data_IF_781497828744
#
_entry.id   IF_781497828744
#
_cell.length_a   1.000
_cell.length_b   1.000
_cell.length_c   1.000
_cell.angle_alpha   90.00
_cell.angle_beta   90.00
_cell.angle_gamma   90.00
#
_symmetry.space_group_name_H-M   'P 1'
#
loop_
_entity.id
_entity.type
_entity.pdbx_description
1 polymer ?
#
# COMPACT_ATOMS: atom_id res chain seq x y z
N UNK A 1 11.94 10.86 22.89
CA UNK A 1 13.33 10.89 21.93
C UNK A 1 13.34 12.59 21.52
N UNK A 2 14.84 13.11 21.86
CA UNK A 2 14.88 14.73 21.74
C UNK A 2 14.75 14.71 20.60
N UNK A 3 14.10 15.99 20.28
CA UNK A 3 13.81 16.01 18.13
C UNK A 3 15.18 16.01 17.49
N UNK A 4 16.13 16.61 17.93
CA UNK A 4 17.50 16.33 16.95
C UNK A 4 17.40 14.84 16.59
N UNK A 5 17.26 14.05 17.47
CA UNK A 5 17.63 12.47 17.42
C UNK A 5 16.73 12.31 16.20
N UNK A 6 14.95 12.74 16.40
CA UNK A 6 14.19 12.39 15.24
C UNK A 6 14.40 12.82 13.85
N UNK A 7 14.87 14.01 13.78
CA UNK A 7 15.00 14.39 12.60
C UNK A 7 16.28 14.20 11.97
N UNK A 8 17.57 13.53 12.60
CA UNK A 8 18.33 13.04 11.99
C UNK A 8 17.85 11.16 11.66
N UNK A 9 17.53 10.93 12.29
CA UNK A 9 16.90 9.67 11.74
C UNK A 9 16.01 9.61 10.74
N UNK A 10 14.67 10.65 10.66
CA UNK A 10 13.89 11.11 9.68
C UNK A 10 14.85 11.48 7.88
N UNK A 11 15.96 12.41 8.26
CA UNK A 11 16.97 12.26 7.31
C UNK A 11 17.58 11.56 6.44
N UNK A 12 18.12 10.75 7.56
CA UNK A 12 18.69 9.68 6.95
C UNK A 12 17.73 8.44 6.33
N UNK A 13 16.71 8.42 6.79
CA UNK A 13 15.61 7.53 6.17
C UNK A 13 14.79 7.95 4.82
N UNK A 14 15.13 9.18 4.47
CA UNK A 14 14.62 9.86 3.20
C UNK A 14 15.62 9.35 2.26
N UNK A 15 17.08 9.74 2.56
CA UNK A 15 18.17 10.21 1.72
C UNK A 15 18.34 8.71 1.36
N UNK A 16 18.33 7.47 2.49
CA UNK A 16 19.18 6.06 2.40
C UNK A 16 17.78 5.58 1.16
N UNK A 17 16.58 6.00 1.10
CA UNK A 17 15.55 5.18 0.19
C UNK A 17 15.69 5.81 -0.91
N UNK A 18 15.38 7.44 -0.87
CA UNK A 18 15.65 8.25 -2.61
C UNK A 18 16.59 7.52 -2.97
N UNK A 19 18.00 8.05 -2.15
CA UNK A 19 19.37 7.85 -3.40
C UNK A 19 19.45 6.52 -3.58
N UNK A 20 19.32 5.19 -3.27
CA UNK A 20 18.77 3.85 -3.85
C UNK A 20 17.46 3.87 -4.63
N UNK A 21 16.59 4.30 -4.63
CA UNK A 21 15.48 4.33 -5.85
C UNK A 21 16.55 5.34 -6.86
N UNK A 22 17.16 6.51 -6.64
CA UNK A 22 17.76 7.07 -7.86
C UNK A 22 16.64 8.30 -7.55
N UNK A 23 16.06 8.95 -6.89
CA UNK A 23 15.20 9.82 -7.01
C UNK A 23 15.58 11.07 -5.98
N UNK A 24 15.99 12.06 -6.69
CA UNK A 24 16.62 12.77 -5.92
C UNK A 24 15.63 13.64 -4.90
N UNK A 25 15.86 14.34 -3.92
CA UNK A 25 14.65 15.23 -2.95
C UNK A 25 15.23 16.32 -3.29
N UNK A 26 14.54 17.14 -3.89
CA UNK A 26 14.62 18.62 -4.54
C UNK A 26 14.67 19.72 -3.75
N UNK A 27 13.05 19.38 -3.09
CA UNK A 27 12.93 20.16 -1.96
C UNK A 27 12.59 20.27 -0.39
N UNK A 28 12.33 20.90 0.41
CA UNK A 28 11.98 20.63 1.84
C UNK A 28 12.09 21.37 2.81
N UNK A 29 11.29 21.10 3.88
CA UNK A 29 11.42 22.06 4.98
C UNK A 29 11.34 21.54 6.40
N UNK A 30 11.90 22.22 7.05
CA UNK A 30 12.20 21.57 8.74
C UNK A 30 11.85 22.55 9.38
N UNK A 31 10.92 22.07 10.49
CA UNK A 31 10.61 23.27 11.81
C UNK A 31 10.66 22.51 12.78
N UNK A 32 10.34 23.45 13.84
CA UNK A 32 10.41 22.72 15.45
C UNK A 32 9.62 23.59 16.21
N UNK A 33 8.90 22.93 16.27
CA UNK A 33 7.60 24.16 17.65
C UNK A 33 7.43 22.91 19.04
N UNK A 34 7.57 23.31 20.07
CA UNK A 34 7.25 23.10 20.95
C UNK A 34 5.90 21.79 21.09
N UNK A 35 4.67 22.68 19.96
CA UNK A 35 3.45 21.53 20.06
C UNK A 35 3.93 20.15 19.57
N UNK A 36 4.56 20.18 18.52
CA UNK A 36 5.48 18.89 17.79
C UNK A 36 5.65 17.91 18.97
N UNK A 37 5.90 17.71 20.21
CA UNK A 37 7.05 17.67 21.33
C UNK A 37 6.21 16.09 21.29
N UNK A 38 4.58 16.30 21.49
CA UNK A 38 4.38 14.87 21.84
C UNK A 38 3.99 13.86 20.17
N UNK A 39 3.96 14.86 19.04
CA UNK A 39 3.41 14.05 17.92
C UNK A 39 4.29 15.10 16.59
N UNK A 40 5.48 14.12 15.89
CA UNK A 40 6.46 14.82 14.91
C UNK A 40 5.83 14.69 13.71
N UNK A 41 5.65 16.06 12.93
CA UNK A 41 4.81 15.16 11.58
C UNK A 41 6.29 15.05 10.49
N UNK A 42 5.49 14.12 10.07
CA UNK A 42 6.49 13.46 8.39
C UNK A 42 5.58 13.57 7.40
N UNK A 43 5.95 14.75 6.18
CA UNK A 43 5.52 14.84 5.04
C UNK A 43 6.48 14.43 4.04
N UNK A 44 6.00 13.48 3.05
CA UNK A 44 6.89 12.90 1.70
C UNK A 44 5.95 13.15 0.51
N UNK A 45 6.76 13.46 -0.32
CA UNK A 45 6.30 13.94 -1.45
C UNK A 45 7.14 13.37 -3.08
N UNK A 46 6.03 12.68 -3.66
CA UNK A 46 6.93 12.88 -4.81
C UNK A 46 6.24 13.42 -6.38
N UNK A 47 7.05 13.72 -7.31
CA UNK A 47 6.42 14.30 -8.33
C UNK A 47 7.26 13.27 -9.57
N UNK A 48 6.29 12.85 -10.40
CA UNK A 48 6.65 11.89 -11.61
C UNK A 48 6.15 12.81 -13.17
N UNK A 49 6.45 12.09 -14.25
CA UNK A 49 5.99 12.63 -15.54
C UNK A 49 5.15 11.06 -15.89
N UNK A 50 4.39 11.27 -16.33
CA UNK A 50 3.29 10.11 -16.98
C UNK A 50 3.21 10.71 -18.72
N UNK A 51 2.57 9.67 -19.41
CA UNK A 51 1.59 10.02 -20.52
C UNK A 51 -0.14 10.07 -20.11
N UNK A 52 -0.76 11.27 -20.72
CA UNK A 52 -1.67 11.50 -20.61
C UNK A 52 -2.68 10.55 -20.50
N UNK A 53 -2.70 9.77 -21.81
CA UNK A 53 -3.24 8.27 -22.04
C UNK A 53 -3.07 7.59 -20.77
N UNK A 54 -2.13 7.49 -20.31
CA UNK A 54 -1.75 6.63 -19.18
C UNK A 54 -1.86 6.79 -17.96
N UNK A 55 -2.97 7.76 -17.70
CA UNK A 55 -3.42 8.14 -16.57
C UNK A 55 -4.88 7.59 -15.68
N UNK A 56 -5.43 6.76 -16.86
CA UNK A 56 -6.97 6.29 -16.34
C UNK A 56 -6.52 4.82 -15.77
N UNK A 57 -7.25 4.25 -14.99
CA UNK A 57 -7.41 2.93 -14.01
C UNK A 57 -8.40 2.67 -14.88
N UNK A 58 -8.60 1.34 -15.34
CA UNK A 58 -9.62 0.58 -16.00
C UNK A 58 -9.67 -1.19 -15.78
N UNK A 59 -9.86 -1.61 -14.38
CA UNK A 59 -10.36 -2.72 -14.32
C UNK A 59 -11.23 -3.03 -14.74
N UNK A 60 -11.64 -4.70 -15.26
CA UNK A 60 -12.33 -5.38 -15.84
C UNK A 60 -13.02 -6.45 -15.49
N UNK A 61 -13.80 -6.80 -15.27
CA UNK A 61 -14.11 -8.44 -14.87
C UNK A 61 -13.48 -9.42 -15.86
N UNK A 62 -12.93 -10.52 -15.57
CA UNK A 62 -12.44 -11.28 -16.17
C UNK A 62 -10.77 -11.09 -16.11
N UNK A 63 -10.48 -9.71 -15.81
CA UNK A 63 -8.40 -9.27 -15.47
C UNK A 63 -8.35 -9.98 -14.04
N UNK A 64 -7.18 -10.61 -14.64
CA UNK A 64 -6.36 -10.92 -13.52
C UNK A 64 -6.11 -9.96 -12.62
N UNK A 65 -5.53 -10.90 -11.66
CA UNK A 65 -5.44 -9.97 -9.72
C UNK A 65 -3.34 -10.50 -9.88
N UNK A 66 -2.89 -9.33 -10.24
CA UNK A 66 -1.31 -9.34 -10.06
C UNK A 66 -0.28 -8.89 -9.27
N UNK A 67 0.14 -9.37 -8.10
CA UNK A 67 0.47 -8.57 -7.03
C UNK A 67 1.98 -9.12 -7.69
N UNK A 68 2.92 -7.87 -7.72
CA UNK A 68 4.37 -7.72 -8.58
C UNK A 68 5.17 -6.81 -7.09
N UNK A 69 6.38 -7.59 -7.04
CA UNK A 69 7.12 -6.50 -5.95
C UNK A 69 7.39 -7.61 -4.77
N UNK A 70 7.49 -7.42 -3.63
CA UNK A 70 7.73 -7.83 -2.59
C UNK A 70 6.81 -8.72 -1.67
N UNK A 71 7.39 -9.67 -1.23
CA UNK A 71 6.92 -10.68 -0.62
C UNK A 71 5.76 -10.39 0.92
N UNK A 72 4.87 -11.11 0.88
CA UNK A 72 4.13 -10.61 2.41
C UNK A 72 4.96 -11.51 3.77
N UNK A 73 4.39 -10.49 4.26
CA UNK A 73 5.30 -10.82 5.55
C UNK A 73 4.08 -10.07 6.78
N UNK A 74 4.77 -10.41 8.41
CA UNK A 74 3.83 -10.04 9.38
C UNK A 74 4.31 -8.19 9.48
N UNK A 75 5.24 -7.71 8.54
CA UNK A 75 5.20 -5.81 8.60
C UNK A 75 4.26 -5.67 8.62
N UNK A 76 3.72 -4.28 9.24
CA UNK A 76 2.76 -3.35 9.52
C UNK A 76 1.34 -4.13 9.62
N UNK A 77 1.39 -4.99 10.30
CA UNK A 77 -0.15 -5.60 10.33
C UNK A 77 -0.62 -4.51 11.35
N UNK A 78 -2.16 -4.02 10.78
CA UNK A 78 -2.65 -3.22 12.13
C UNK A 78 -1.93 -1.46 11.98
N UNK A 79 -1.17 -1.39 11.03
CA UNK A 79 -0.44 0.00 10.92
C UNK A 79 -1.86 1.03 10.18
N UNK A 80 -2.62 0.82 10.03
CA UNK A 80 -3.84 1.52 9.79
C UNK A 80 -4.67 1.70 10.71
N UNK A 81 -4.63 0.47 11.32
CA UNK A 81 -5.90 0.83 13.03
C UNK A 81 -4.63 2.05 14.05
N UNK A 82 -3.26 1.92 13.90
CA UNK A 82 -2.24 2.71 14.47
C UNK A 82 -2.03 4.00 14.09
N UNK A 83 -1.94 4.03 13.00
CA UNK A 83 -1.99 5.49 12.54
C UNK A 83 -3.63 6.16 12.96
N UNK A 84 -4.57 5.67 13.26
CA UNK A 84 -5.45 6.21 13.40
C UNK A 84 -6.22 6.31 15.04
N UNK A 85 -5.16 5.61 15.60
CA UNK A 85 -5.46 5.26 17.36
C UNK A 85 -4.49 6.71 17.73
N UNK A 86 -5.14 6.87 19.29
CA UNK A 86 -4.27 7.63 20.12
C UNK A 86 -3.36 7.04 20.45
N UNK A 87 -2.12 7.83 20.32
CA UNK A 87 -0.80 7.93 20.90
C UNK A 87 -0.90 7.70 22.82
N UNK A 88 -0.50 6.67 23.23
CA UNK A 88 -0.44 6.43 24.81
C UNK A 88 1.23 6.35 25.33
N UNK A 89 0.91 5.70 26.69
CA UNK A 89 2.29 5.31 27.11
C UNK A 89 2.79 3.97 27.00
N UNK A 90 1.40 2.96 26.13
CA UNK A 90 1.69 1.81 25.90
C UNK A 90 2.02 1.11 24.52
N UNK A 91 1.94 2.27 23.63
CA UNK A 91 2.43 2.39 22.41
C UNK A 91 3.23 1.63 21.77
N UNK A 92 4.29 2.01 22.51
CA UNK A 92 5.84 1.64 21.68
C UNK A 92 5.96 0.12 22.10
N UNK A 93 5.27 -0.40 22.84
CA UNK A 93 5.31 -1.64 23.05
C UNK A 93 4.83 -2.35 22.42
N UNK A 94 3.67 -2.33 22.25
CA UNK A 94 2.11 -2.53 21.86
C UNK A 94 1.86 -3.17 20.45
N UNK A 95 2.65 -1.89 19.64
CA UNK A 95 2.93 -1.33 17.89
C UNK A 95 4.24 -1.51 17.76
N UNK A 96 5.36 -1.91 18.46
CA UNK A 96 6.41 -2.20 17.92
C UNK A 96 6.84 -3.30 16.29
N UNK A 97 5.32 -3.54 15.91
CA UNK A 97 5.38 -4.66 14.83
C UNK A 97 4.73 -3.73 13.70
N UNK A 98 4.53 -2.46 13.68
CA UNK A 98 3.44 -1.89 13.18
C UNK A 98 5.26 -0.87 12.33
N UNK A 99 5.77 -0.93 12.65
CA UNK A 99 7.58 -0.20 12.38
C UNK A 99 7.29 -1.38 10.67
N UNK A 100 7.14 -0.38 9.71
CA UNK A 100 7.63 -0.97 8.49
C UNK A 100 8.73 -0.61 8.22
N UNK A 101 9.76 -2.08 7.43
CA UNK A 101 11.18 -1.88 6.50
C UNK A 101 11.08 -1.88 5.54
N UNK A 102 11.16 -0.79 4.69
CA UNK A 102 11.43 -0.71 3.46
C UNK A 102 12.41 -1.32 2.93
N UNK A 103 12.61 -1.78 1.51
CA UNK A 103 13.91 -2.20 0.55
C UNK A 103 13.41 -2.05 -0.44
N UNK A 104 14.10 -0.46 -0.65
CA UNK A 104 14.54 0.12 -1.95
C UNK A 104 15.14 -0.37 -3.15
N UNK A 105 15.45 -1.26 -3.01
CA UNK A 105 16.31 -1.83 -3.79
C UNK A 105 15.07 -2.62 -4.60
N UNK A 106 14.49 -3.67 -3.90
CA UNK A 106 13.09 -4.29 -4.52
C UNK A 106 12.15 -3.19 -5.51
N UNK A 107 12.35 -2.17 -4.35
CA UNK A 107 10.75 -1.28 -5.00
C UNK A 107 11.68 -0.61 -6.50
N UNK A 108 13.25 -0.34 -6.16
CA UNK A 108 13.75 0.14 -7.90
C UNK A 108 13.63 -1.01 -8.81
N UNK A 109 14.09 -2.29 -8.70
CA UNK A 109 13.81 -3.38 -9.06
C UNK A 109 12.58 -3.41 -10.08
N UNK A 110 11.31 -3.11 -9.26
CA UNK A 110 9.97 -3.45 -9.45
C UNK A 110 9.81 -2.13 -10.46
N UNK A 111 10.04 -0.94 -10.33
CA UNK A 111 9.79 0.05 -10.69
C UNK A 111 10.28 0.16 -12.68
N UNK A 112 11.24 -0.09 -12.81
CA UNK A 112 11.68 -0.41 -14.37
C UNK A 112 10.64 -1.12 -15.10
N UNK A 113 10.51 -2.58 -14.82
CA UNK A 113 9.62 -3.50 -15.57
C UNK A 113 7.56 -2.72 -15.52
N UNK A 114 7.67 -2.10 -14.39
CA UNK A 114 6.52 -1.55 -14.51
C UNK A 114 6.59 -0.52 -15.58
N UNK A 115 7.14 0.13 -15.45
CA UNK A 115 7.13 1.44 -16.53
C UNK A 115 6.92 0.72 -18.46
N UNK A 116 8.25 -0.26 -18.30
CA UNK A 116 7.62 -1.34 -19.55
C UNK A 116 6.78 -1.74 -20.29
N UNK A 117 6.11 -2.54 -18.99
CA UNK A 117 4.46 -3.34 -18.90
C UNK A 117 3.44 -2.19 -19.61
N UNK A 118 3.81 -0.65 -18.74
CA UNK A 118 2.82 0.34 -19.53
C UNK A 118 2.96 0.78 -20.80
N UNK A 119 4.30 0.66 -21.30
CA UNK A 119 4.81 1.38 -22.29
C UNK A 119 4.05 0.39 -23.43
N UNK A 120 4.45 -1.09 -23.30
CA UNK A 120 3.46 -2.22 -23.91
C UNK A 120 1.99 -2.49 -23.79
N UNK A 121 1.31 -1.71 -22.64
CA UNK A 121 0.03 -1.75 -22.47
C UNK A 121 -0.52 -3.06 -21.89
N UNK A 122 0.34 -3.39 -21.12
CA UNK A 122 0.08 -5.19 -20.21
C UNK A 122 -0.82 -4.68 -19.49
N UNK A 123 -0.92 -3.75 -18.56
CA UNK A 123 -2.12 -4.06 -17.91
C UNK A 123 -2.57 -2.76 -17.65
N UNK A 124 -4.14 -2.57 -17.74
CA UNK A 124 -5.27 -2.00 -17.14
C UNK A 124 -5.35 -0.92 -16.13
N UNK A 125 -4.86 -1.29 -14.68
CA UNK A 125 -5.11 -0.76 -13.93
C UNK A 125 -3.92 -1.33 -12.56
N UNK A 126 -3.41 -0.06 -11.96
CA UNK A 126 -2.19 -0.23 -10.88
C UNK A 126 -2.33 0.38 -9.92
N UNK A 127 -2.12 -0.57 -8.66
CA UNK A 127 -2.39 0.34 -7.06
C UNK A 127 -1.44 -0.07 -6.96
N UNK A 128 -0.79 0.43 -5.74
CA UNK A 128 0.17 0.28 -4.19
C UNK A 128 -0.50 -0.34 -3.18
N UNK A 129 0.30 -1.18 -2.56
CA UNK A 129 -0.09 -1.91 -1.23
C UNK A 129 0.32 -1.04 0.15
N UNK A 130 -0.20 -0.08 0.29
CA UNK A 130 0.20 0.65 1.42
C UNK A 130 -0.96 -0.52 2.86
N UNK A 131 -1.72 0.94 3.62
CA UNK A 131 -2.10 0.54 4.63
C UNK A 131 -3.47 -0.14 4.25
N UNK A 132 -3.51 -1.54 5.27
CA UNK A 132 -4.67 -2.26 4.63
C UNK A 132 -4.07 -3.70 3.74
N UNK A 133 -3.13 -2.95 3.38
CA UNK A 133 -2.06 -4.49 2.25
C UNK A 133 -3.25 -4.14 1.48
N UNK A 134 -2.92 -5.65 0.57
CA UNK A 134 -3.85 -6.12 -0.38
C UNK A 134 -5.33 -6.11 -0.28
N UNK A 135 -5.96 -6.14 0.79
CA UNK A 135 -7.22 -5.47 1.45
C UNK A 135 -8.16 -4.13 0.67
N UNK A 136 -7.28 -3.04 1.04
CA UNK A 136 -7.26 -1.97 0.75
C UNK A 136 -7.42 -1.94 -0.97
N UNK A 137 -6.15 -2.31 -1.70
CA UNK A 137 -5.28 -2.39 -2.78
C UNK A 137 -6.54 -3.22 -3.63
N UNK A 138 -7.04 -4.54 -3.26
CA UNK A 138 -8.03 -4.92 -4.26
C UNK A 138 -8.85 -4.60 -4.33
N UNK A 139 -9.42 -4.05 -2.81
CA UNK A 139 -10.97 -3.76 -2.49
C UNK A 139 -11.10 -2.61 -3.26
N UNK A 140 -10.39 -1.58 -3.65
CA UNK A 140 -10.76 -0.72 -3.75
C UNK A 140 -10.29 -1.15 -5.62
N UNK A 141 -9.57 -1.33 -6.27
CA UNK A 141 -9.62 -1.47 -7.61
C UNK A 141 -10.73 -2.59 -8.13
N UNK A 142 -11.49 -3.61 -7.17
CA UNK A 142 -13.07 -4.10 -7.30
C UNK A 142 -14.09 -2.92 -6.90
N UNK A 143 -13.95 -1.97 -6.37
CA UNK A 143 -15.19 -2.00 -5.69
C UNK A 143 -16.43 -1.96 -6.64
N UNK A 144 -16.69 -1.71 -8.13
CA UNK A 144 -17.39 -1.53 -8.80
C UNK A 144 -17.53 -2.86 -9.68
N UNK A 145 -16.97 -3.54 -9.21
CA UNK A 145 -16.65 -5.25 -9.71
C UNK A 145 -16.94 -6.26 -9.38
N UNK A 146 -16.14 -6.30 -8.14
CA UNK A 146 -16.00 -7.90 -7.18
C UNK A 146 -14.66 -8.47 -7.65
N UNK A 147 -14.04 -9.46 -6.68
CA UNK A 147 -12.81 -10.11 -6.97
C UNK A 147 -13.22 -11.24 -6.21
N UNK A 148 -12.34 -12.05 -6.82
CA UNK A 148 -11.95 -13.63 -6.39
C UNK A 148 -10.17 -13.70 -5.89
N UNK A 149 -9.72 -14.16 -5.14
CA UNK A 149 -8.32 -13.68 -4.52
C UNK A 149 -8.24 -15.05 -3.94
N UNK A 150 -7.19 -16.05 -4.39
CA UNK A 150 -6.41 -17.42 -3.27
C UNK A 150 -5.52 -16.71 -2.84
N UNK A 151 -5.46 -16.41 -1.87
CA UNK A 151 -4.47 -15.99 -0.60
C UNK A 151 -2.93 -17.29 -0.16
N UNK A 152 -3.44 -18.74 -0.72
CA UNK A 152 -2.16 -19.55 -0.61
C UNK A 152 -1.58 -19.18 -1.66
N UNK A 153 -1.71 -18.69 -3.02
CA UNK A 153 -0.82 -18.04 -4.08
C UNK A 153 -0.06 -16.64 -3.70
N UNK A 154 -0.30 -15.84 -2.59
CA UNK A 154 -0.13 -14.64 -2.33
C UNK A 154 1.82 -14.92 -1.86
N UNK A 155 3.32 -14.22 -2.30
CA UNK A 155 4.41 -14.74 -2.45
C UNK A 155 4.72 -14.63 -0.79
N UNK A 156 4.63 -15.65 -0.09
CA UNK A 156 5.36 -15.18 1.41
C UNK A 156 6.54 -15.03 2.04
N UNK A 157 7.44 -14.38 2.66
CA UNK A 157 8.26 -14.07 3.37
C UNK A 157 8.86 -15.14 4.40
N UNK A 158 7.90 -15.50 4.78
CA UNK A 158 8.20 -16.90 5.76
C UNK A 158 6.85 -17.55 5.62
N UNK A 159 6.94 -19.02 6.13
CA UNK A 159 5.58 -19.72 6.31
C UNK A 159 5.21 -19.55 7.70
N UNK A 160 3.91 -19.83 7.89
CA UNK A 160 2.91 -19.90 9.20
C UNK A 160 2.34 -18.60 9.46
N UNK A 161 1.76 -17.37 8.04
CA UNK A 161 0.76 -16.31 8.19
C UNK A 161 -0.28 -17.72 7.82
N UNK A 162 -1.27 -16.28 9.00
CA UNK A 162 -2.72 -17.25 8.93
C UNK A 162 -3.20 -15.99 7.58
N UNK A 163 -4.34 -16.74 6.86
CA UNK A 163 -5.03 -16.42 5.97
C UNK A 163 -5.20 -14.67 5.64
N UNK A 164 -5.98 -14.00 7.65
CA UNK A 164 -5.73 -12.75 7.34
C UNK A 164 -4.57 -12.07 7.90
N UNK A 165 -3.31 -12.44 8.09
CA UNK A 165 -2.57 -11.67 8.24
C UNK A 165 -1.79 -11.43 6.63
N UNK A 166 -2.06 -12.53 5.37
CA UNK A 166 -1.97 -12.43 4.28
C UNK A 166 -2.62 -11.49 3.91
N UNK A 167 -3.58 -11.48 4.28
CA UNK A 167 -4.67 -10.77 3.57
C UNK A 167 -4.08 -8.62 4.03
N UNK A 168 -4.22 -8.58 5.38
CA UNK A 168 -4.14 -7.66 5.89
C UNK A 168 -2.45 -6.77 6.44
N UNK A 169 -1.94 -7.72 5.85
CA UNK A 169 -0.17 -7.18 6.29
C UNK A 169 0.37 -6.29 4.93
N UNK A 170 0.73 -4.72 5.64
CA UNK A 170 1.64 -3.72 5.02
C UNK A 170 3.20 -4.05 4.43
N UNK A 171 3.50 -5.38 4.55
CA UNK A 171 4.16 -5.48 3.87
C UNK A 171 4.71 -4.76 2.53
N UNK A 172 6.08 -4.02 2.36
CA UNK A 172 6.14 -3.06 1.93
C UNK A 172 6.55 -3.63 -0.04
N UNK A 173 6.84 -2.34 -0.83
CA UNK A 173 7.30 -2.28 -2.44
C UNK A 173 5.91 -3.17 -2.63
N UNK A 174 4.87 -3.43 -2.62
CA UNK A 174 4.29 -4.53 -3.63
C UNK A 174 2.80 -3.57 -4.30
N UNK A 175 2.59 -3.99 -5.75
CA UNK A 175 2.17 -3.23 -6.75
C UNK A 175 0.74 -4.12 -6.98
N UNK A 176 -0.42 -4.12 -6.95
CA UNK A 176 -1.37 -4.73 -7.21
C UNK A 176 -1.62 -4.27 -9.22
N UNK A 177 -1.68 -5.29 -9.99
CA UNK A 177 -2.29 -5.32 -11.06
C UNK A 177 -3.37 -5.66 -11.58
N UNK A 178 -4.29 -4.95 -12.47
CA UNK A 178 -5.22 -5.40 -13.07
C UNK A 178 -4.91 -5.96 -14.67
N UNK A 179 -4.77 -7.27 -15.51
CA UNK A 179 -3.69 -7.82 -16.46
C UNK A 179 -4.96 -8.76 -17.46
N UNK A 180 -5.48 -8.35 -18.62
CA UNK A 180 -6.14 -8.97 -19.51
C UNK A 180 -5.16 -10.91 -19.21
N UNK A 181 -6.34 -11.26 -19.26
CA UNK A 181 -5.97 -13.11 -19.04
C UNK A 181 -4.97 -13.18 -20.35
N UNK A 182 -4.73 -12.71 -21.76
CA UNK A 182 -4.13 -13.24 -22.75
C UNK A 182 -2.72 -12.51 -22.72
N UNK A 183 -2.24 -11.58 -22.12
CA UNK A 183 -1.13 -10.78 -21.38
C UNK A 183 -0.24 -10.92 -19.85
N UNK A 184 -1.65 -11.93 -19.41
CA UNK A 184 -0.77 -12.20 -18.22
C UNK A 184 0.72 -12.90 -18.29
N UNK A 185 1.22 -13.90 -19.14
CA UNK A 185 1.76 -14.68 -19.34
C UNK A 185 3.32 -13.58 -19.79
N UNK A 186 2.80 -12.45 -20.67
CA UNK A 186 4.16 -11.69 -20.99
C UNK A 186 4.58 -10.70 -19.80
N UNK A 187 3.63 -10.59 -19.34
CA UNK A 187 3.80 -9.76 -17.82
C UNK A 187 4.30 -10.43 -17.09
N UNK A 188 4.51 -11.79 -16.52
CA UNK A 188 5.18 -11.96 -15.98
C UNK A 188 6.71 -12.67 -16.48
N UNK A 189 6.57 -12.61 -17.95
CA UNK A 189 8.19 -13.38 -17.91
C UNK A 189 8.95 -11.66 -18.18
N UNK A 190 8.00 -10.60 -18.23
CA UNK A 190 8.79 -9.41 -18.19
C UNK A 190 9.38 -8.57 -16.89
N UNK A 191 8.62 -8.98 -15.70
CA UNK A 191 9.09 -8.76 -14.53
C UNK A 191 10.28 -9.98 -13.70
N UNK A 192 9.60 -11.59 -14.50
CA UNK A 192 10.71 -11.95 -14.26
C UNK A 192 12.24 -11.76 -14.86
N UNK A 193 12.30 -11.41 -16.23
CA UNK A 193 13.62 -10.74 -16.65
C UNK A 193 14.62 -9.95 -15.82
N UNK A 194 13.60 -9.16 -15.02
CA UNK A 194 14.38 -8.74 -14.29
C UNK A 194 14.46 -8.72 -12.38
N UNK A 195 14.64 -10.08 -12.40
CA UNK A 195 14.60 -10.75 -11.26
C UNK A 195 13.63 -9.73 -9.83
N UNK A 196 11.72 -9.74 -10.59
CA UNK A 196 10.75 -9.49 -9.47
C UNK A 196 10.25 -10.21 -9.97
N UNK A 197 9.52 -10.86 -8.69
CA UNK A 197 8.51 -12.29 -8.36
C UNK A 197 7.15 -11.11 -8.96
N UNK A 198 6.50 -11.53 -10.05
CA UNK A 198 4.92 -11.26 -10.11
C UNK A 198 4.17 -12.73 -10.06
N UNK A 199 2.85 -12.23 -9.11
CA UNK A 199 2.09 -13.27 -9.39
C UNK A 199 0.73 -13.07 -9.57
N UNK A 200 -0.17 -14.39 -10.18
CA UNK A 200 -1.60 -14.39 -10.35
C UNK A 200 -1.96 -14.71 -9.03
N UNK A 201 -2.59 -14.29 -8.22
CA UNK A 201 -3.53 -14.27 -7.00
C UNK A 201 -5.01 -14.30 -7.05
N UNK A 202 -5.36 -14.22 -8.27
CA UNK A 202 -6.92 -13.61 -8.14
C UNK A 202 -7.65 -13.73 -9.37
N UNK A 203 -8.60 -12.83 -9.90
CA UNK A 203 -9.41 -11.96 -11.29
C UNK A 203 -10.06 -11.25 -10.46
N UNK A 204 -10.43 -10.20 -11.22
CA UNK A 204 -12.14 -9.29 -10.55
C UNK A 204 -13.17 -10.05 -11.36
N UNK A 205 -14.10 -10.05 -11.09
CA UNK A 205 -15.47 -10.78 -11.18
C UNK A 205 -16.79 -9.09 -11.33
N UNK A 206 -17.72 -9.90 -11.88
CA UNK A 206 -18.45 -9.04 -11.82
C UNK A 206 -19.69 -9.12 -11.54
N UNK A 207 -19.44 -9.93 -9.70
CA UNK A 207 -20.59 -10.55 -8.95
C UNK A 207 -20.62 -9.34 -8.11
N UNK A 208 -19.97 -8.18 -7.89
CA UNK A 208 -20.13 -7.41 -6.90
C UNK A 208 -19.25 -7.11 -5.69
N UNK A 209 -19.00 -8.96 -5.35
CA UNK A 209 -18.49 -9.42 -4.27
C UNK A 209 -17.13 -9.50 -4.02
N UNK A 210 -16.39 -9.73 -3.00
CA UNK A 210 -14.83 -9.86 -2.60
C UNK A 210 -15.15 -11.25 -1.47
N UNK A 211 -14.69 -12.36 -2.56
CA UNK A 211 -14.09 -13.61 -2.68
C UNK A 211 -12.77 -14.18 -1.88
N UNK A 212 -12.62 -14.77 -1.24
CA UNK A 212 -11.09 -15.16 -0.59
C UNK A 212 -10.91 -16.44 -0.21
N UNK A 213 -10.33 -17.32 -0.74
CA UNK A 213 -10.34 -18.76 -0.40
C UNK A 213 -8.64 -18.42 -0.32
N UNK A 214 -8.98 -19.85 0.52
CA UNK A 214 -7.07 -20.10 0.90
C UNK A 214 -7.54 -21.91 1.08
N UNK A 215 -6.71 -22.48 0.76
CA UNK A 215 -6.09 -23.95 0.74
C UNK A 215 -7.79 -24.59 0.25
N UNK A 216 -8.29 -23.55 -0.84
CA UNK A 216 -10.00 -24.42 -1.48
C UNK A 216 -10.90 -23.82 -0.38
N UNK A 217 -10.88 -23.57 0.62
CA UNK A 217 -11.34 -22.89 1.34
C UNK A 217 -12.20 -21.47 1.15
N UNK A 218 -13.34 -21.35 1.38
CA UNK A 218 -13.92 -20.27 1.13
C UNK A 218 -14.12 -19.59 2.51
N UNK A 219 -12.63 -18.43 2.96
CA UNK A 219 -12.71 -17.92 4.26
C UNK A 219 -13.23 -16.34 4.23
N UNK A 220 -13.47 -15.45 3.41
CA UNK A 220 -14.56 -14.46 3.40
C UNK A 220 -15.01 -14.42 2.08
N UNK A 221 -16.53 -14.28 2.31
CA UNK A 221 -17.30 -13.63 1.12
C UNK A 221 -18.21 -12.34 1.23
N UNK A 222 -17.88 -11.19 1.07
CA UNK A 222 -18.43 -9.88 1.43
C UNK A 222 -18.88 -9.02 0.06
N UNK A 223 -19.81 -8.83 0.61
CA UNK A 223 -20.61 -7.69 0.00
C UNK A 223 -20.05 -6.17 -0.63
N UNK A 224 -19.21 -5.76 -1.54
CA UNK A 224 -18.17 -4.67 -1.76
C UNK A 224 -18.88 -3.46 -1.49
N UNK A 225 -20.03 -3.71 -1.91
CA UNK A 225 -20.63 -1.83 -1.75
C UNK A 225 -21.01 -1.67 -0.29
N UNK A 226 -21.10 -2.90 0.23
CA UNK A 226 -21.21 -2.51 2.47
C UNK A 226 -19.41 -2.50 2.66
N UNK A 227 -18.93 -2.94 1.43
CA UNK A 227 -17.28 -2.96 2.16
C UNK A 227 -17.24 -1.31 2.53
N UNK A 228 -17.12 -0.87 1.16
CA UNK A 228 -17.12 0.94 0.93
C UNK A 228 -17.89 1.78 1.41
N UNK A 229 -19.43 1.69 1.67
CA UNK A 229 -20.13 2.73 2.06
C UNK A 229 -20.76 2.07 3.26
N UNK A 230 -20.36 1.22 4.20
CA UNK A 230 -21.39 0.75 5.54
C UNK A 230 -20.53 0.78 6.55
N UNK A 231 -19.61 2.06 6.24
CA UNK A 231 -19.19 2.64 7.66
C UNK A 231 -20.25 4.00 8.09
N UNK A 232 -20.03 3.38 9.46
CA UNK A 232 -21.19 4.47 10.07
C UNK A 232 -20.89 5.73 10.23
N UNK A 233 -21.85 6.91 9.66
CA UNK A 233 -20.99 7.61 9.79
C UNK A 233 -21.56 8.61 11.37
N UNK A 234 -20.22 9.28 12.29
CA UNK A 234 -20.78 10.13 13.40
C UNK A 234 -21.16 11.60 13.05
N UNK A 235 -22.06 12.47 13.86
CA UNK A 235 -22.61 13.04 14.08
C UNK A 235 -21.64 13.93 15.30
N UNK A 236 -20.88 15.40 14.93
CA UNK A 236 -20.17 15.79 16.33
C UNK A 236 -20.60 17.23 16.24
N UNK A 237 -20.91 17.79 17.46
CA UNK A 237 -20.96 19.06 17.75
C UNK A 237 -19.53 19.17 18.07
N UNK A 238 -19.18 20.68 16.99
CA UNK A 238 -18.39 21.47 17.51
C UNK A 238 -18.23 22.90 17.74
N UNK A 239 -17.86 23.29 18.97
CA UNK A 239 -17.50 24.96 19.18
C UNK A 239 -16.18 25.56 18.50
N UNK A 240 -16.69 26.90 17.91
CA UNK A 240 -15.43 27.79 17.27
C UNK A 240 -14.84 28.26 18.21
N UNK A 241 -13.62 27.96 18.87
CA UNK A 241 -13.10 29.59 19.55
C UNK A 241 -11.57 29.64 18.77
N UNK A 242 -11.66 31.18 18.82
CA UNK A 242 -10.62 31.93 18.25
C UNK A 242 -9.37 31.19 18.54
N UNK A 243 -8.05 30.77 17.35
CA UNK A 243 -6.84 30.67 17.87
C UNK A 243 -6.01 31.24 18.60
N UNK A 244 -5.52 30.65 19.78
CA UNK A 244 -5.05 31.51 20.69
C UNK A 244 -3.46 31.94 20.20
N UNK A 245 -3.13 30.72 19.58
CA UNK A 245 -1.48 30.95 19.17
C UNK A 245 -1.47 31.25 17.97
N UNK A 246 -0.08 31.93 18.14
CA UNK A 246 -0.09 32.41 16.57
C UNK A 246 0.70 31.59 15.29
N UNK A 247 0.59 31.41 14.44
CA UNK A 247 0.79 30.79 13.58
C UNK A 247 2.66 30.66 14.13
N UNK A 248 3.01 28.92 13.50
CA UNK A 248 4.39 29.15 13.94
C UNK A 248 5.28 29.43 12.78
N UNK A 249 5.93 30.48 13.44
CA UNK A 249 7.00 31.43 12.61
C UNK A 249 8.54 30.57 11.77
#
# INVERSE_FOLDING_TARGET
>A
LHPRRIMRGVVAGVRDYGNRMGIPTANGALYFDERYLGNCLVYCGNLGLMPRDKCFKHPKAGHKIVVVGGRTGRDGIHGATFSSGELTHTTGTEFSHAVQIGNPIVEKKMVDPLLMARDRGLYSAITDCGAAGLSSAVGEMGAELGAEVHLDRVPLKYDGLSYTEIWISEAQERMVLAVEPEKADELLALFASEDVEATVIGEFTDTGRLRLRYEGHLVCDLDLRFLHNGVPRYERSAEWAPPEHPEPK
#
